data_IF_756206385412
#
_entry.id   IF_756206385412
#
_cell.length_a   1.000
_cell.length_b   1.000
_cell.length_c   1.000
_cell.angle_alpha   90.00
_cell.angle_beta   90.00
_cell.angle_gamma   90.00
#
_symmetry.space_group_name_H-M   'P 1'
#
loop_
_entity.id
_entity.type
_entity.pdbx_description
1 polymer ?
#
# COMPACT_ATOMS: atom_id res chain seq x y z
N UNK A 1 -21.01 22.86 -15.66
CA UNK A 1 -19.84 24.02 -14.21
C UNK A 1 -21.06 24.50 -13.45
N UNK A 2 -21.69 26.01 -14.18
CA UNK A 2 -22.69 26.38 -13.35
C UNK A 2 -23.87 26.03 -12.57
N UNK A 3 -24.23 24.40 -13.40
CA UNK A 3 -25.15 23.97 -12.48
C UNK A 3 -24.68 23.48 -11.15
N UNK A 4 -23.43 22.57 -11.43
CA UNK A 4 -22.83 21.94 -10.19
C UNK A 4 -22.51 22.75 -8.76
N UNK A 5 -22.42 24.06 -9.43
CA UNK A 5 -21.69 24.59 -8.47
C UNK A 5 -23.06 25.14 -7.31
N UNK A 6 -24.52 25.06 -8.24
CA UNK A 6 -25.54 25.44 -7.18
C UNK A 6 -25.75 24.18 -6.38
N UNK A 7 -25.35 23.28 -6.46
CA UNK A 7 -25.82 22.34 -5.88
C UNK A 7 -24.75 21.67 -5.06
N UNK A 8 -23.17 21.85 -5.37
CA UNK A 8 -22.50 22.40 -4.42
C UNK A 8 -21.80 23.03 -3.40
N UNK A 9 -20.94 23.08 -2.72
CA UNK A 9 -20.61 24.17 -1.94
C UNK A 9 -20.79 23.37 -0.17
N UNK A 10 -20.55 22.50 0.12
CA UNK A 10 -20.84 21.82 1.51
C UNK A 10 -22.28 21.89 2.19
N UNK A 11 -23.26 21.89 0.82
CA UNK A 11 -24.51 21.78 1.30
C UNK A 11 -24.91 20.52 1.19
N UNK A 12 -25.37 19.68 2.30
CA UNK A 12 -26.47 18.42 2.75
C UNK A 12 -27.37 18.48 2.37
N UNK A 13 -27.53 17.27 1.55
CA UNK A 13 -28.91 16.68 0.93
C UNK A 13 -28.99 15.37 1.48
N UNK A 14 -30.79 15.55 1.95
CA UNK A 14 -31.37 14.33 2.38
C UNK A 14 -31.49 13.07 1.03
N UNK A 15 -31.26 12.00 1.47
CA UNK A 15 -31.28 10.90 0.30
C UNK A 15 -32.38 10.99 -1.16
N UNK A 16 -33.77 11.40 -0.74
CA UNK A 16 -34.60 11.30 -1.19
C UNK A 16 -34.30 12.97 -2.88
N UNK A 17 -33.60 13.95 -1.63
CA UNK A 17 -33.40 15.19 -2.85
C UNK A 17 -32.12 14.49 -3.50
N UNK A 18 -31.47 13.94 -2.79
CA UNK A 18 -30.12 13.13 -3.35
C UNK A 18 -30.32 12.76 -5.35
N UNK A 19 -31.53 12.01 -4.77
CA UNK A 19 -31.77 11.09 -5.99
C UNK A 19 -32.40 12.10 -7.33
N UNK A 20 -33.33 13.14 -6.92
CA UNK A 20 -34.36 14.14 -7.59
C UNK A 20 -32.79 14.76 -8.45
N UNK A 21 -31.75 15.38 -7.37
CA UNK A 21 -30.35 16.04 -8.18
C UNK A 21 -29.61 15.05 -8.62
N UNK A 22 -29.29 13.94 -8.94
CA UNK A 22 -28.93 12.85 -9.44
C UNK A 22 -27.05 12.75 -9.25
N UNK A 23 -27.64 13.33 -7.65
CA UNK A 23 -26.24 12.87 -6.34
C UNK A 23 -26.57 11.75 -6.11
N UNK A 24 -26.76 10.94 -6.26
CA UNK A 24 -26.83 9.30 -6.19
C UNK A 24 -27.85 8.16 -7.18
N UNK A 25 -27.64 7.30 -7.57
CA UNK A 25 -28.11 6.51 -8.09
C UNK A 25 -29.38 5.83 -7.60
N UNK A 26 -29.70 5.94 -6.04
CA UNK A 26 -30.59 4.53 -5.53
C UNK A 26 -30.50 4.99 -4.40
N UNK A 27 -31.49 5.07 -3.70
CA UNK A 27 -31.61 5.66 -2.27
C UNK A 27 -32.42 4.23 -1.81
N UNK A 28 -31.11 3.41 -0.93
CA UNK A 28 -31.87 2.73 -0.15
C UNK A 28 -30.73 1.73 1.27
N UNK A 29 -30.87 0.50 1.58
CA UNK A 29 -30.16 -0.26 2.30
C UNK A 29 -29.28 -0.78 2.12
N UNK A 30 -28.20 -1.08 3.27
CA UNK A 30 -27.00 -1.99 2.74
C UNK A 30 -27.83 -3.41 1.70
N UNK A 31 -28.66 -3.78 2.77
CA UNK A 31 -28.93 -5.60 1.37
C UNK A 31 -29.08 -4.66 0.13
N UNK A 32 -29.82 -3.48 0.25
CA UNK A 32 -30.17 -3.64 -1.45
C UNK A 32 -28.57 -3.04 -2.07
N UNK A 33 -27.64 -2.30 -1.63
CA UNK A 33 -26.29 -2.42 -2.29
C UNK A 33 -25.99 -3.29 -2.41
N UNK A 34 -26.00 -4.10 -1.18
CA UNK A 34 -24.74 -5.55 -1.96
C UNK A 34 -26.03 -6.57 -2.85
N UNK A 35 -27.46 -6.23 -3.03
CA UNK A 35 -27.95 -7.14 -3.98
C UNK A 35 -27.72 -6.55 -5.73
N UNK A 36 -27.36 -5.11 -5.41
CA UNK A 36 -27.21 -4.26 -7.02
C UNK A 36 -25.53 -4.91 -6.90
N UNK A 37 -24.41 -4.81 -5.84
CA UNK A 37 -23.22 -5.12 -6.11
C UNK A 37 -23.26 -6.64 -6.92
N UNK A 38 -23.71 -7.85 -6.56
CA UNK A 38 -24.44 -8.86 -6.86
C UNK A 38 -24.64 -8.91 -8.43
N UNK A 39 -25.45 -8.36 -8.49
CA UNK A 39 -25.59 -8.37 -10.09
C UNK A 39 -24.73 -7.69 -10.90
N UNK A 40 -24.23 -6.44 -10.67
CA UNK A 40 -23.17 -5.87 -11.41
C UNK A 40 -22.27 -6.49 -11.57
N UNK A 41 -21.70 -7.19 -10.52
CA UNK A 41 -20.48 -8.80 -10.57
C UNK A 41 -20.99 -9.99 -11.27
N UNK A 42 -22.20 -9.89 -12.44
CA UNK A 42 -22.40 -11.49 -12.55
C UNK A 42 -22.21 -12.63 -11.84
N UNK A 43 -22.96 -12.29 -10.20
CA UNK A 43 -22.53 -13.54 -9.31
C UNK A 43 -24.32 -14.14 -8.76
N UNK A 44 -24.13 -15.42 -8.64
CA UNK A 44 -25.35 -16.02 -8.54
C UNK A 44 -25.92 -15.19 -7.40
N UNK A 45 -27.60 -15.60 -6.70
CA UNK A 45 -28.17 -15.37 -6.08
C UNK A 45 -27.41 -15.94 -4.04
N UNK A 46 -27.10 -17.22 -4.80
CA UNK A 46 -26.37 -17.97 -3.61
C UNK A 46 -25.06 -18.29 -3.21
N UNK A 47 -24.38 -17.20 -4.44
CA UNK A 47 -22.94 -17.07 -3.84
C UNK A 47 -22.43 -16.82 -2.66
N UNK A 48 -21.45 -17.30 -2.00
CA UNK A 48 -21.81 -16.57 -0.65
C UNK A 48 -20.41 -15.46 -0.89
N UNK A 49 -20.93 -14.46 -0.60
CA UNK A 49 -20.54 -12.99 -0.39
C UNK A 49 -19.84 -12.85 1.06
N UNK A 50 -18.67 -12.04 1.36
CA UNK A 50 -18.29 -11.10 2.90
C UNK A 50 -18.13 -9.86 2.74
N UNK A 51 -18.54 -9.34 3.46
CA UNK A 51 -18.86 -7.85 4.04
C UNK A 51 -17.11 -8.24 4.73
N UNK A 52 -16.14 -7.10 4.12
CA UNK A 52 -15.13 -6.94 4.57
C UNK A 52 -14.97 -5.28 4.59
N UNK A 53 -14.50 -5.22 6.24
CA UNK A 53 -14.40 -3.70 6.51
C UNK A 53 -12.50 -3.16 6.20
N UNK A 54 -12.49 -1.98 5.92
CA UNK A 54 -11.25 -0.82 5.52
C UNK A 54 -11.61 -0.40 6.77
N UNK A 55 -9.83 0.55 6.21
CA UNK A 55 -8.43 -0.56 6.24
C UNK A 55 -8.55 -1.89 7.07
N UNK A 56 -8.55 -2.83 6.49
CA UNK A 56 -7.80 -4.14 7.37
C UNK A 56 -6.84 -3.90 8.63
N UNK A 57 -7.45 -4.17 9.71
CA UNK A 57 -6.61 -4.16 11.17
C UNK A 57 -5.66 -4.72 9.86
N UNK A 58 -4.26 -4.68 10.91
CA UNK A 58 -2.91 -5.15 10.63
C UNK A 58 -2.74 -6.35 11.88
N UNK A 59 -2.72 -7.48 11.10
CA UNK A 59 -2.51 -8.52 11.48
C UNK A 59 -1.20 -9.01 13.03
N UNK A 60 -1.77 -9.56 13.78
CA UNK A 60 -0.32 -9.57 15.15
C UNK A 60 0.53 -10.24 13.96
N UNK A 61 0.56 -11.33 13.08
CA UNK A 61 1.81 -11.33 12.25
C UNK A 61 2.02 -10.10 11.31
N UNK A 62 0.90 -9.55 10.62
CA UNK A 62 1.86 -8.12 9.93
C UNK A 62 2.56 -7.44 10.84
N UNK A 63 2.18 -7.06 11.83
CA UNK A 63 2.94 -6.40 12.93
C UNK A 63 4.62 -6.86 13.50
N UNK A 64 4.15 -7.88 13.82
CA UNK A 64 5.52 -9.13 14.36
C UNK A 64 6.64 -9.32 12.99
N UNK A 65 5.75 -9.86 11.70
CA UNK A 65 6.63 -10.16 10.23
C UNK A 65 7.20 -9.41 9.89
N UNK A 66 6.55 -8.02 9.75
CA UNK A 66 6.88 -6.78 9.19
C UNK A 66 8.22 -6.36 9.48
N UNK A 67 9.56 -7.21 10.00
CA UNK A 67 10.91 -7.09 10.76
C UNK A 67 11.16 -8.31 10.44
N UNK A 68 10.76 -9.05 9.73
CA UNK A 68 11.36 -10.48 8.57
C UNK A 68 11.78 -10.27 7.61
N UNK A 69 11.67 -8.82 6.86
CA UNK A 69 11.76 -8.54 5.58
C UNK A 69 13.14 -7.68 5.39
N UNK A 70 13.81 -7.12 6.33
CA UNK A 70 14.88 -6.58 7.07
C UNK A 70 15.66 -7.65 7.31
N UNK A 71 15.57 -9.08 8.36
CA UNK A 71 16.40 -10.13 8.02
C UNK A 71 16.48 -10.75 7.08
N UNK A 72 15.98 -10.85 5.84
CA UNK A 72 16.15 -11.35 4.57
C UNK A 72 17.11 -10.30 3.88
N UNK A 73 16.64 -9.07 3.87
CA UNK A 73 17.43 -8.43 3.11
C UNK A 73 19.39 -8.57 3.53
N UNK A 74 19.26 -8.52 5.19
CA UNK A 74 20.40 -8.81 5.76
C UNK A 74 21.44 -10.31 5.34
N UNK A 75 20.52 -11.10 5.19
CA UNK A 75 20.70 -12.20 4.74
C UNK A 75 21.08 -12.41 3.12
N UNK A 76 21.15 -11.53 2.13
CA UNK A 76 21.16 -11.44 0.91
C UNK A 76 22.38 -10.97 0.54
N UNK A 77 22.86 -9.63 1.51
CA UNK A 77 23.78 -8.99 1.04
C UNK A 77 24.65 -8.66 2.00
N UNK A 78 25.34 -9.66 2.73
CA UNK A 78 26.71 -9.24 3.81
C UNK A 78 28.15 -9.30 3.05
N UNK A 79 27.88 -9.01 1.85
CA UNK A 79 28.99 -8.60 0.70
C UNK A 79 29.32 -7.92 0.66
N UNK A 80 27.98 -6.47 0.58
CA UNK A 80 28.37 -5.13 0.08
C UNK A 80 29.01 -4.28 1.14
N UNK A 81 28.82 -4.86 2.18
CA UNK A 81 29.12 -3.81 3.49
C UNK A 81 30.91 -4.20 3.78
N UNK A 82 31.06 -5.38 3.13
CA UNK A 82 32.39 -5.71 3.40
C UNK A 82 33.45 -4.90 2.41
N UNK A 83 32.95 -5.06 1.48
CA UNK A 83 33.48 -3.81 -0.22
C UNK A 83 33.95 -2.75 0.51
N UNK A 84 32.98 -1.80 0.90
CA UNK A 84 32.84 -0.36 1.57
C UNK A 84 34.07 -0.53 2.32
N UNK A 85 33.96 -1.64 3.08
CA UNK A 85 35.21 -1.05 4.87
C UNK A 85 36.51 -1.77 3.90
N UNK A 86 36.85 -2.30 3.23
CA UNK A 86 38.05 -2.78 2.36
C UNK A 86 38.32 -1.25 1.76
N UNK A 87 37.85 -0.52 1.01
CA UNK A 87 38.00 0.58 -0.01
C UNK A 87 38.45 1.64 1.11
N UNK A 88 37.74 1.87 2.05
CA UNK A 88 37.77 2.74 3.43
C UNK A 88 39.17 2.63 3.98
N UNK A 89 39.57 1.55 4.42
CA UNK A 89 40.97 0.59 4.99
C UNK A 89 41.96 0.90 3.89
N UNK A 90 42.06 0.72 2.62
CA UNK A 90 42.65 0.87 1.29
C UNK A 90 43.02 2.39 1.02
N UNK A 91 41.83 3.92 1.29
CA UNK A 91 42.40 4.79 1.23
C UNK A 91 42.83 5.45 1.93
N UNK A 92 42.72 4.81 3.18
CA UNK A 92 43.10 5.02 4.92
C UNK A 92 44.59 4.53 4.65
N UNK A 93 45.13 3.11 4.18
CA UNK A 93 46.35 2.54 4.43
C UNK A 93 47.47 2.82 3.00
N UNK A 94 47.16 3.50 2.22
CA UNK A 94 47.74 3.99 1.06
C UNK A 94 48.86 5.21 1.21
N UNK A 95 48.30 5.98 2.35
CA UNK A 95 49.15 7.19 2.75
C UNK A 95 50.66 6.52 4.04
N UNK A 96 50.73 5.15 3.25
CA UNK A 96 52.76 4.91 3.92
C UNK A 96 53.44 4.01 2.89
N UNK A 97 54.07 4.85 2.13
CA UNK A 97 55.53 4.73 1.31
C UNK A 97 55.42 3.83 0.51
N UNK A 98 56.47 4.54 -0.51
CA UNK A 98 56.34 3.02 -1.99
C UNK A 98 57.78 2.45 -2.08
N UNK A 99 58.06 0.89 -2.22
CA UNK A 99 58.26 0.35 -2.65
C UNK A 99 58.26 -1.12 -2.98
N UNK A 100 58.80 -1.90 -3.58
CA UNK A 100 58.33 -2.67 -4.31
C UNK A 100 58.88 -4.14 -3.31
N UNK A 101 57.98 -5.45 -3.39
CA UNK A 101 58.53 -6.45 -2.41
C UNK A 101 58.62 -8.04 -3.63
N UNK A 102 59.50 -7.22 -4.47
CA UNK A 102 59.37 -9.18 -5.03
C UNK A 102 59.54 -10.45 -4.23
N UNK A 103 58.84 -11.84 -4.52
CA UNK A 103 59.46 -12.45 -3.36
C UNK A 103 59.46 -13.71 -4.85
N UNK A 104 60.68 -14.42 -4.96
CA UNK A 104 60.55 -14.99 -5.40
C UNK A 104 60.07 -16.87 -4.84
#
# INVERSE_FOLDING_TARGET
FAEIDQIARGRVWDGERGLDLNLIDLCGGLDEAVAVARRMAHLDEDTPVQLVNYPKSKSLIDQYFGGIDILVSTINDPFEQIEKQLQEIQMRAIARMPFNLEIN
#
